data_IF_304420881413
#
_entry.id   IF_304420881413
#
_cell.length_a   1.000
_cell.length_b   1.000
_cell.length_c   1.000
_cell.angle_alpha   90.00
_cell.angle_beta   90.00
_cell.angle_gamma   90.00
#
_symmetry.space_group_name_H-M   'P 1'
#
loop_
_entity.id
_entity.type
_entity.pdbx_description
1 polymer ?
#
# COMPACT_ATOMS: atom_id res chain seq x y z
N UNK A 1 -11.96 9.41 14.82
CA UNK A 1 -11.01 8.62 15.22
C UNK A 1 -10.94 7.27 13.67
N UNK A 2 -10.18 7.59 13.00
CA UNK A 2 -10.17 7.12 11.13
C UNK A 2 -9.48 5.76 11.69
N UNK A 3 -10.58 4.68 11.62
CA UNK A 3 -10.11 3.32 11.71
C UNK A 3 -9.89 2.61 10.77
N UNK A 4 -8.83 1.61 10.59
CA UNK A 4 -8.31 0.84 9.47
C UNK A 4 -9.52 0.25 8.77
N UNK A 5 -9.54 0.26 7.59
CA UNK A 5 -10.68 -0.43 6.83
C UNK A 5 -9.97 -1.64 5.80
N UNK A 6 -10.98 -2.48 5.84
CA UNK A 6 -10.42 -3.92 4.88
C UNK A 6 -10.27 -3.66 4.15
N UNK A 7 -9.05 -4.81 3.24
CA UNK A 7 -8.70 -3.80 2.45
C UNK A 7 -8.71 -4.15 0.97
N UNK A 8 -9.74 -4.67 1.00
CA UNK A 8 -10.88 -4.78 -0.56
C UNK A 8 -11.46 -3.19 -0.83
N UNK A 9 -11.96 -2.62 0.12
CA UNK A 9 -12.02 -1.07 -0.07
C UNK A 9 -11.22 -0.01 -0.22
N UNK A 10 -9.95 -0.68 -0.37
CA UNK A 10 -8.80 0.45 -0.31
C UNK A 10 -8.92 1.15 -2.02
N UNK A 11 -8.17 2.34 -1.71
CA UNK A 11 -8.05 3.22 -3.36
C UNK A 11 -6.97 2.41 -3.56
N UNK A 12 -7.43 1.78 -5.23
CA UNK A 12 -6.23 1.25 -6.20
C UNK A 12 -5.65 2.32 -6.94
N UNK A 13 -5.80 3.69 -6.59
CA UNK A 13 -5.16 4.82 -7.74
C UNK A 13 -4.57 5.47 -6.40
N UNK A 14 -4.16 5.27 -4.96
CA UNK A 14 -3.28 5.96 -4.53
C UNK A 14 -2.33 5.09 -3.20
N UNK A 15 -1.70 5.80 -2.84
CA UNK A 15 -0.56 5.20 -1.48
C UNK A 15 -1.52 4.95 -0.41
N UNK A 16 -1.69 4.01 0.28
CA UNK A 16 -2.00 4.00 1.71
C UNK A 16 -1.18 3.25 2.26
N UNK A 17 -1.47 3.42 3.86
CA UNK A 17 -0.65 2.39 4.76
C UNK A 17 -1.48 1.39 4.99
N UNK A 18 -0.62 -0.24 4.83
CA UNK A 18 -1.57 -1.32 4.85
C UNK A 18 -0.47 -1.91 5.84
N UNK A 19 -1.67 -3.20 6.91
CA UNK A 19 -1.56 -3.64 7.43
C UNK A 19 -1.25 -5.36 6.86
N UNK A 20 0.06 -6.04 6.94
CA UNK A 20 -0.13 -7.32 6.78
C UNK A 20 -0.09 -8.34 7.76
N UNK A 21 -0.91 -7.57 8.83
CA UNK A 21 -0.73 -9.17 10.21
C UNK A 21 0.83 -8.98 10.86
N UNK A 22 1.23 -8.78 10.36
CA UNK A 22 2.91 -8.05 11.66
C UNK A 22 3.04 -7.23 11.42
N UNK A 23 3.25 -6.28 10.45
CA UNK A 23 4.08 -4.84 10.04
C UNK A 23 2.88 -4.01 9.38
N UNK A 24 3.55 -2.83 9.41
CA UNK A 24 2.65 -1.49 8.66
C UNK A 24 3.96 -0.83 7.35
N UNK A 25 2.84 -0.87 6.30
CA UNK A 25 3.62 -0.33 5.56
C UNK A 25 3.04 0.92 4.61
N UNK A 26 3.71 1.79 3.81
CA UNK A 26 3.56 2.45 2.77
C UNK A 26 3.33 1.62 1.40
N UNK A 27 2.34 0.90 1.33
CA UNK A 27 2.00 0.25 -0.23
C UNK A 27 1.15 1.11 -1.36
N UNK A 28 1.09 0.82 -2.53
CA UNK A 28 0.37 1.25 -3.82
C UNK A 28 -0.45 -0.16 -4.62
N UNK A 29 -1.18 -0.40 -4.49
CA UNK A 29 -1.88 -1.31 -5.60
C UNK A 29 -1.37 -1.22 -6.64
N UNK A 30 -0.85 -2.93 -7.27
CA UNK A 30 -0.52 -3.25 -8.69
C UNK A 30 -0.95 -4.15 -8.94
N UNK A 31 -1.26 -4.41 -10.10
CA UNK A 31 -1.92 -5.66 -10.97
C UNK A 31 -0.86 -6.06 -12.25
N UNK A 32 -1.02 -7.23 -11.97
CA UNK A 32 0.44 -8.40 -13.01
C UNK A 32 -0.67 -8.61 -14.34
N UNK A 33 0.12 -7.38 -15.24
CA UNK A 33 -1.08 -7.55 -16.65
C UNK A 33 -1.37 -8.66 -17.63
N UNK A 34 -0.19 -10.00 -17.37
CA UNK A 34 -0.21 -11.42 -17.85
C UNK A 34 -1.04 -12.44 -16.58
N UNK A 35 -0.78 -12.32 -15.55
CA UNK A 35 -1.40 -13.25 -14.73
C UNK A 35 -2.99 -12.88 -14.42
N UNK A 36 -3.15 -11.76 -14.10
CA UNK A 36 -4.55 -10.50 -13.74
C UNK A 36 -4.33 -10.63 -11.96
N UNK A 37 -3.07 -11.22 -11.75
CA UNK A 37 -2.67 -11.13 -9.99
C UNK A 37 -2.55 -9.38 -9.64
N UNK A 38 -3.50 -9.45 -8.28
CA UNK A 38 -3.50 -8.23 -7.39
C UNK A 38 -2.54 -8.70 -6.21
N UNK A 39 -1.71 -7.45 -5.79
CA UNK A 39 -0.99 -7.31 -5.11
C UNK A 39 -0.76 -5.89 -4.19
N UNK A 40 0.28 -5.73 -3.26
CA UNK A 40 0.13 -4.00 -2.63
C UNK A 40 1.76 -4.27 -2.86
N UNK A 41 2.89 -3.08 -3.27
CA UNK A 41 4.13 -2.72 -3.36
C UNK A 41 4.51 -1.97 -2.58
N UNK A 42 5.54 -2.40 -2.29
CA UNK A 42 6.00 -1.33 -0.92
C UNK A 42 7.35 -0.81 -0.95
N UNK A 43 8.03 -2.03 -1.82
CA UNK A 43 9.76 -1.03 -2.31
C UNK A 43 9.93 -1.72 -3.63
N UNK A 44 10.95 -1.18 -4.62
CA UNK A 44 11.88 -1.53 -6.10
C UNK A 44 12.67 -1.44 -5.65
N UNK A 45 13.52 -2.40 -5.87
CA UNK A 45 14.88 -2.22 -5.38
C UNK A 45 16.01 -2.14 -6.90
N UNK A 46 15.36 -1.93 -7.66
CA UNK A 46 16.33 -1.97 -9.09
C UNK A 46 16.01 -3.24 -9.74
N UNK A 47 16.63 -3.59 -11.02
CA UNK A 47 16.08 -4.49 -11.77
C UNK A 47 15.20 -4.94 -11.89
N UNK A 48 13.89 -4.46 -11.78
CA UNK A 48 12.71 -5.29 -11.75
C UNK A 48 12.33 -6.14 -10.50
N UNK A 49 13.03 -5.80 -9.62
CA UNK A 49 12.77 -6.82 -8.09
C UNK A 49 11.98 -5.81 -7.23
N UNK A 50 10.56 -6.36 -6.94
CA UNK A 50 10.00 -5.91 -6.21
C UNK A 50 9.34 -6.71 -5.40
N UNK A 51 9.37 -5.74 -3.68
CA UNK A 51 8.77 -6.17 -2.15
C UNK A 51 7.04 -6.38 -2.31
N UNK A 52 6.59 -6.78 -2.51
CA UNK A 52 4.95 -7.00 -2.34
C UNK A 52 4.17 -7.46 -1.55
N UNK A 53 3.54 -7.41 -1.10
CA UNK A 53 2.39 -7.84 0.51
C UNK A 53 1.02 -8.15 0.13
N UNK A 54 0.34 -9.11 1.09
CA UNK A 54 -0.86 -9.11 1.21
C UNK A 54 -1.46 -8.53 2.39
N UNK A 55 -1.77 -7.39 2.44
CA UNK A 55 -2.21 -6.67 3.58
C UNK A 55 -3.68 -7.36 3.71
N UNK A 56 -4.31 -7.06 5.39
CA UNK A 56 -5.82 -7.33 5.23
C UNK A 56 -6.48 -5.84 5.78
N UNK A 57 -5.56 -4.85 6.03
CA UNK A 57 -6.45 -3.42 6.60
C UNK A 57 -5.60 -2.83 5.92
N UNK A 58 -6.19 -1.27 5.59
CA UNK A 58 -5.40 -1.03 4.88
C UNK A 58 -6.12 1.16 5.96
N UNK A 59 -4.86 2.10 5.75
CA UNK A 59 -5.35 3.55 6.38
C UNK A 59 -5.01 4.59 5.52
N UNK A 60 -5.37 5.36 5.39
CA UNK A 60 -5.29 6.51 4.54
C UNK A 60 -3.81 7.15 5.04
N UNK A 61 -2.87 7.57 4.21
CA UNK A 61 -1.38 8.44 5.05
C UNK A 61 -1.96 9.09 5.68
N UNK A 62 -1.46 10.04 6.57
CA UNK A 62 -1.34 10.99 7.53
C UNK A 62 -0.90 12.47 6.72
N UNK A 63 -1.64 13.27 7.31
CA UNK A 63 -1.47 14.95 6.78
C UNK A 63 -0.19 14.88 6.31
N UNK A 64 1.01 15.21 5.62
CA UNK A 64 1.90 15.75 5.84
C UNK A 64 2.35 16.90 6.55
N UNK A 65 3.30 16.68 7.23
CA UNK A 65 3.85 17.88 8.19
C UNK A 65 3.94 19.44 6.36
N UNK A 66 3.09 20.38 7.29
CA UNK A 66 3.81 21.42 6.46
C UNK A 66 5.15 21.92 6.57
N UNK A 67 5.77 21.91 5.03
CA UNK A 67 7.24 22.29 5.08
C UNK A 67 7.36 23.42 5.53
N UNK A 68 8.76 23.66 6.62
CA UNK A 68 8.90 24.98 7.11
C UNK A 68 9.96 25.34 5.59
N UNK A 69 9.71 26.37 5.28
CA UNK A 69 10.53 26.56 4.13
C UNK A 69 12.00 27.50 4.98
#
# INVERSE_FOLDING_TARGET
>A
MDTWQPIETAPKNARVLVWSGQEVYAAHWVKNPFTDDEAWLVAEWGDGEQALVKPTHWHPLPKLPSATA
#
